data_IF_359392780865
#
_entry.id   IF_359392780865
#
_cell.length_a   1.000
_cell.length_b   1.000
_cell.length_c   1.000
_cell.angle_alpha   90.00
_cell.angle_beta   90.00
_cell.angle_gamma   90.00
#
_symmetry.space_group_name_H-M   'P 1'
#
loop_
_entity.id
_entity.type
_entity.pdbx_description
1 polymer ?
#
# COMPACT_ATOMS: atom_id res chain seq x y z
N UNK A 1 -33.70 10.33 22.14
CA UNK A 1 -31.82 9.53 22.24
C UNK A 1 -32.01 8.89 20.89
N UNK A 2 -30.81 10.18 20.60
CA UNK A 2 -30.59 9.46 18.83
C UNK A 2 -29.55 8.34 19.20
N UNK A 3 -30.35 7.39 18.14
CA UNK A 3 -29.60 6.05 18.06
C UNK A 3 -28.31 6.17 16.60
N UNK A 4 -27.13 6.13 17.07
CA UNK A 4 -26.10 5.82 16.23
C UNK A 4 -26.14 4.53 15.29
N UNK A 5 -26.65 4.65 14.66
CA UNK A 5 -26.39 3.03 13.64
C UNK A 5 -24.76 2.90 13.45
N UNK A 6 -23.89 2.11 13.99
CA UNK A 6 -22.65 2.17 13.28
C UNK A 6 -22.93 1.24 11.86
N UNK A 7 -22.09 1.57 11.17
CA UNK A 7 -21.90 1.19 9.69
C UNK A 7 -21.53 0.04 9.85
N UNK A 8 -22.10 -1.32 9.28
CA UNK A 8 -21.59 -2.49 9.29
C UNK A 8 -20.32 -2.69 8.20
N UNK A 9 -19.41 -3.37 9.00
CA UNK A 9 -18.04 -3.50 8.36
C UNK A 9 -18.04 -3.77 6.81
N UNK A 10 -18.98 -4.44 6.15
CA UNK A 10 -19.56 -4.08 4.44
C UNK A 10 -19.64 -3.01 4.52
N UNK A 11 -20.13 -1.97 4.48
CA UNK A 11 -20.59 -0.87 3.81
C UNK A 11 -19.20 0.07 4.48
N UNK A 12 -18.42 0.07 5.19
CA UNK A 12 -17.01 0.26 5.44
C UNK A 12 -15.99 0.36 4.37
N UNK A 13 -16.11 -1.00 4.02
CA UNK A 13 -15.09 -1.13 2.62
C UNK A 13 -16.06 -1.20 1.29
N UNK A 14 -17.58 -1.24 1.30
CA UNK A 14 -18.27 -1.19 -0.16
C UNK A 14 -17.42 0.22 -1.13
N UNK A 15 -17.35 -0.23 -2.49
CA UNK A 15 -16.43 0.15 -3.54
C UNK A 15 -15.11 0.36 -3.45
N UNK A 16 -14.38 -0.02 -2.49
CA UNK A 16 -12.79 0.21 -2.27
C UNK A 16 -12.10 -0.72 -3.69
N UNK A 17 -11.04 -0.63 -4.43
CA UNK A 17 -10.26 -1.22 -4.53
C UNK A 17 -9.98 -2.89 -4.27
N UNK A 18 -10.26 -4.03 -4.50
CA UNK A 18 -10.02 -5.54 -4.13
C UNK A 18 -8.38 -5.25 -3.91
N UNK A 19 -7.82 -6.32 -3.18
CA UNK A 19 -6.23 -6.76 -2.75
C UNK A 19 -5.42 -6.89 -3.92
N UNK A 20 -5.68 -7.66 -5.04
CA UNK A 20 -4.96 -7.40 -5.80
C UNK A 20 -4.27 -6.07 -6.76
N UNK A 21 -5.94 -5.47 -6.69
CA UNK A 21 -5.83 -3.61 -7.29
C UNK A 21 -4.77 -2.90 -6.56
N UNK A 22 -4.24 -3.08 -5.04
CA UNK A 22 -3.50 -2.76 -4.26
C UNK A 22 -2.44 -2.72 -4.06
N UNK A 23 -1.75 -3.89 -4.40
CA UNK A 23 -0.70 -4.29 -4.44
C UNK A 23 0.46 -4.11 -5.49
N UNK A 24 1.41 -2.95 -5.24
CA UNK A 24 2.68 -2.87 -5.96
C UNK A 24 3.79 -3.99 -5.42
N UNK A 25 4.27 -4.80 -6.54
CA UNK A 25 5.54 -5.47 -6.09
C UNK A 25 7.05 -5.12 -7.12
N UNK A 26 8.08 -5.29 -6.29
CA UNK A 26 9.36 -4.74 -6.66
C UNK A 26 10.24 -5.46 -6.93
N UNK A 27 11.40 -5.27 -7.84
CA UNK A 27 12.84 -5.72 -7.95
C UNK A 27 13.63 -5.91 -6.38
N UNK A 28 14.49 -7.44 -6.25
CA UNK A 28 15.60 -7.67 -5.68
C UNK A 28 16.16 -5.50 -5.41
N UNK A 29 16.28 -4.84 -4.11
CA UNK A 29 16.69 -3.99 -4.12
C UNK A 29 16.34 -2.83 -4.70
N UNK A 30 15.15 -2.79 -4.97
CA UNK A 30 14.61 -1.96 -6.27
C UNK A 30 13.36 -0.89 -5.14
N UNK A 31 13.17 -0.12 -5.48
CA UNK A 31 11.75 0.83 -4.85
C UNK A 31 11.05 1.46 -6.33
N UNK A 32 11.60 1.34 -7.62
CA UNK A 32 10.83 1.85 -9.14
C UNK A 32 9.84 1.16 -9.19
N UNK A 33 8.64 2.03 -9.40
CA UNK A 33 7.17 1.77 -9.47
C UNK A 33 6.69 1.16 -11.22
N UNK A 34 7.06 0.21 -11.43
CA UNK A 34 6.46 -0.71 -13.27
C UNK A 34 5.68 0.23 -13.49
N UNK A 35 5.51 0.63 -14.81
CA UNK A 35 4.41 0.71 -15.43
C UNK A 35 3.52 0.35 -15.54
N UNK A 36 3.41 -1.10 -15.32
CA UNK A 36 2.65 -2.24 -15.23
C UNK A 36 0.99 -1.66 -13.70
N UNK A 37 1.45 -1.39 -13.26
CA UNK A 37 0.72 -0.40 -12.06
C UNK A 37 0.12 0.39 -12.17
N UNK A 38 0.29 1.71 -13.25
CA UNK A 38 -0.34 2.78 -13.43
C UNK A 38 -1.67 2.56 -12.98
N UNK A 39 -1.83 1.73 -14.22
CA UNK A 39 -3.15 1.77 -14.34
C UNK A 39 -4.44 1.71 -12.75
N UNK A 40 -3.76 1.01 -12.50
CA UNK A 40 -3.84 0.64 -10.96
C UNK A 40 -4.14 1.42 -10.29
N UNK A 41 -2.76 2.26 -9.94
CA UNK A 41 -2.76 3.13 -9.20
C UNK A 41 -3.48 4.66 -9.29
N UNK A 42 -3.61 4.62 -10.23
CA UNK A 42 -5.02 5.78 -11.42
C UNK A 42 -6.35 5.47 -10.66
N UNK A 43 -6.50 4.12 -10.41
CA UNK A 43 -8.10 3.66 -10.55
C UNK A 43 -7.93 4.21 -8.81
N UNK A 44 -6.56 3.55 -7.98
CA UNK A 44 -6.81 4.18 -6.71
C UNK A 44 -7.15 5.50 -6.28
N UNK A 45 -6.16 6.39 -7.01
CA UNK A 45 -6.27 7.60 -7.13
C UNK A 45 -7.55 8.00 -7.83
N UNK A 46 -8.18 7.66 -8.21
CA UNK A 46 -10.03 8.32 -8.91
C UNK A 46 -10.43 8.03 -7.66
N UNK A 47 -10.59 6.68 -7.02
CA UNK A 47 -11.47 6.50 -5.75
C UNK A 47 -11.07 7.40 -4.75
N UNK A 48 -9.93 7.63 -4.18
CA UNK A 48 -9.48 8.89 -3.13
C UNK A 48 -10.30 9.99 -3.54
N UNK A 49 -10.21 10.64 -4.51
CA UNK A 49 -10.34 11.49 -5.21
C UNK A 49 -12.31 12.08 -5.56
N UNK A 50 -12.54 10.89 -5.26
CA UNK A 50 -14.29 10.96 -5.25
C UNK A 50 -14.64 10.78 -3.99
N UNK A 51 -14.00 10.01 -2.96
CA UNK A 51 -14.13 10.02 -1.78
C UNK A 51 -13.13 10.39 -0.78
N UNK A 52 -13.51 12.41 -1.07
CA UNK A 52 -12.44 12.75 0.00
C UNK A 52 -12.29 12.84 1.43
N UNK A 53 -13.16 12.03 2.35
CA UNK A 53 -12.91 11.81 3.57
C UNK A 53 -12.38 10.35 3.77
N UNK A 54 -11.86 9.35 2.78
CA UNK A 54 -10.82 8.32 2.52
C UNK A 54 -9.82 8.57 2.59
N UNK A 55 -8.68 8.13 3.41
CA UNK A 55 -7.58 8.02 4.04
C UNK A 55 -6.73 6.58 4.04
N UNK A 56 -5.71 6.57 3.35
CA UNK A 56 -5.06 5.13 3.17
C UNK A 56 -3.47 5.20 3.19
N UNK A 57 -3.30 3.85 4.43
CA UNK A 57 -1.82 3.52 4.78
C UNK A 57 -1.43 3.25 3.58
N UNK A 58 -0.02 3.72 2.91
CA UNK A 58 0.27 2.63 2.12
C UNK A 58 1.86 2.20 2.97
N UNK A 59 1.65 0.58 2.84
CA UNK A 59 2.53 0.16 3.65
C UNK A 59 3.67 -0.51 3.01
N UNK A 60 4.73 -0.41 2.91
CA UNK A 60 6.07 -0.80 2.40
C UNK A 60 6.93 -1.97 3.32
N UNK A 61 6.91 -3.06 2.46
CA UNK A 61 8.01 -4.37 3.00
C UNK A 61 9.18 -4.80 1.89
N UNK A 62 9.71 -5.31 3.00
CA UNK A 62 10.83 -6.39 2.15
C UNK A 62 10.85 -7.81 2.53
N UNK A 63 11.78 -8.21 1.42
CA UNK A 63 12.21 -9.49 1.70
C UNK A 63 13.49 -9.58 2.95
N UNK A 64 13.73 -10.75 3.76
CA UNK A 64 14.37 -11.00 4.85
C UNK A 64 15.48 -10.81 4.48
N UNK A 65 16.28 -10.64 3.36
CA UNK A 65 17.62 -10.26 3.04
C UNK A 65 17.94 -8.62 3.65
N UNK A 66 19.26 -8.67 4.69
CA UNK A 66 19.83 -7.49 4.39
C UNK A 66 19.89 -7.11 6.44
N UNK A 67 19.82 -6.11 6.78
CA UNK A 67 19.73 -6.14 8.30
C UNK A 67 18.65 -4.94 8.39
N UNK A 68 17.84 -5.26 9.64
CA UNK A 68 16.63 -4.73 9.47
C UNK A 68 16.34 -3.32 9.73
N UNK A 69 17.33 -2.43 10.00
CA UNK A 69 17.20 -1.10 9.76
C UNK A 69 17.44 -1.07 8.15
N UNK A 70 18.40 -1.74 7.50
CA UNK A 70 18.26 -1.35 6.19
C UNK A 70 16.74 -1.43 5.32
N UNK A 71 15.74 -2.69 5.77
CA UNK A 71 14.54 -3.18 5.05
C UNK A 71 14.01 -2.08 5.71
N UNK A 72 13.90 -1.52 7.04
CA UNK A 72 12.93 -0.42 7.16
C UNK A 72 13.29 0.82 6.18
N UNK A 73 14.57 1.20 6.12
CA UNK A 73 14.51 2.01 4.73
C UNK A 73 14.23 1.76 3.75
N UNK A 74 14.01 0.38 2.94
CA UNK A 74 13.78 0.35 1.78
C UNK A 74 12.41 0.25 1.35
N UNK A 75 12.02 -0.12 2.88
CA UNK A 75 10.32 -0.38 2.60
C UNK A 75 9.72 1.02 2.78
N UNK A 76 10.02 2.21 3.74
CA UNK A 76 9.71 3.44 3.34
C UNK A 76 9.99 3.83 1.88
N UNK A 77 10.85 3.74 0.99
CA UNK A 77 10.87 4.09 -0.04
C UNK A 77 10.29 3.83 -0.69
N UNK A 78 9.84 2.59 -0.78
CA UNK A 78 8.87 1.53 -1.60
C UNK A 78 6.91 2.58 -1.63
N UNK A 79 7.07 2.76 -0.18
CA UNK A 79 5.41 3.62 0.90
C UNK A 79 6.19 4.89 -0.09
N UNK A 80 6.89 5.00 0.30
CA UNK A 80 6.84 6.83 -0.71
C UNK A 80 6.57 7.06 -2.30
N UNK A 81 7.27 5.95 -2.99
CA UNK A 81 7.24 5.94 -4.51
C UNK A 81 5.73 5.68 -4.65
N UNK A 82 4.92 4.97 -3.76
CA UNK A 82 3.49 4.72 -4.44
C UNK A 82 2.66 5.74 -3.86
N UNK A 83 3.18 6.55 -3.15
CA UNK A 83 2.03 7.52 -2.53
C UNK A 83 2.74 9.11 -3.31
N UNK A 84 3.65 8.91 -3.64
CA UNK A 84 4.08 10.03 -4.94
C UNK A 84 3.66 9.81 -5.87
N UNK A 85 3.20 8.70 -6.46
CA UNK A 85 2.23 8.56 -7.43
C UNK A 85 1.00 8.57 -7.29
N UNK A 86 0.17 8.51 -6.33
CA UNK A 86 -0.88 8.66 -5.81
C UNK A 86 -1.46 10.09 -5.89
N UNK A 87 -0.32 10.85 -5.47
CA UNK A 87 -0.30 12.66 -5.37
C UNK A 87 -0.31 13.28 -7.09
N UNK A 88 0.76 12.22 -7.57
CA UNK A 88 0.66 12.98 -8.86
C UNK A 88 -0.56 12.91 -9.61
N UNK A 89 -1.86 12.04 -9.61
CA UNK A 89 -2.90 12.10 -9.61
C UNK A 89 -3.98 12.57 -9.33
N UNK A 90 -3.50 13.52 -8.38
CA UNK A 90 -4.20 14.14 -7.54
C UNK A 90 -4.87 13.86 -6.54
N UNK A 91 -4.53 13.27 -5.79
CA UNK A 91 -4.71 12.39 -4.58
C UNK A 91 -4.03 13.66 -3.77
N UNK A 92 -5.10 13.99 -2.40
CA UNK A 92 -4.89 15.41 -1.48
C UNK A 92 -3.20 14.38 -0.56
N UNK A 93 -2.32 15.00 0.01
CA UNK A 93 -1.40 14.60 0.73
C UNK A 93 -2.38 14.15 1.89
N UNK A 94 -2.97 14.99 2.62
CA UNK A 94 -3.64 14.53 4.07
C UNK A 94 -4.38 13.48 3.91
N UNK A 95 -4.89 12.90 2.57
CA UNK A 95 -5.41 11.30 2.55
C UNK A 95 -4.37 10.37 2.48
N UNK A 96 -2.83 10.08 2.45
CA UNK A 96 -1.75 9.37 2.18
C UNK A 96 -0.90 9.34 3.10
N UNK A 97 -0.92 8.76 4.38
CA UNK A 97 0.60 7.66 4.94
C UNK A 97 1.07 6.77 4.86
N UNK A 98 2.49 6.63 4.93
CA UNK A 98 3.28 5.85 4.72
C UNK A 98 3.82 4.67 5.75
N UNK A 99 3.41 4.22 6.03
CA UNK A 99 4.57 2.85 7.13
C UNK A 99 4.97 2.25 6.43
N UNK A 100 6.37 1.78 6.80
CA UNK A 100 7.37 0.53 6.61
C UNK A 100 7.51 -0.22 7.52
N UNK A 101 7.20 -1.35 7.34
CA UNK A 101 7.20 -2.47 8.45
C UNK A 101 8.87 -3.05 8.14
N UNK A 102 9.32 -3.02 6.67
CA UNK A 102 10.80 -3.94 6.54
C UNK A 102 10.33 -5.34 6.33
N UNK A 103 11.23 -6.28 6.69
CA UNK A 103 10.63 -7.59 6.80
C UNK A 103 10.01 -8.39 8.07
N UNK A 104 9.21 -7.27 8.67
CA UNK A 104 8.20 -7.59 9.94
C UNK A 104 6.98 -8.17 10.02
N UNK A 105 6.07 -8.16 8.21
CA UNK A 105 5.24 -8.41 8.50
C UNK A 105 5.42 -8.78 6.95
N UNK A 106 5.66 -10.69 6.71
CA UNK A 106 5.98 -11.36 5.51
C UNK A 106 4.37 -11.54 5.28
N UNK A 107 4.24 -11.17 3.63
CA UNK A 107 2.80 -11.73 3.02
C UNK A 107 3.44 -13.56 2.64
N UNK A 108 3.80 -14.02 2.68
CA UNK A 108 4.76 -15.72 3.09
C UNK A 108 5.68 -15.92 3.69
N UNK A 109 5.48 -16.48 4.87
CA UNK A 109 6.67 -17.16 5.72
C UNK A 109 7.67 -18.30 4.78
N UNK A 110 8.72 -17.66 5.06
CA UNK A 110 10.25 -18.68 4.84
C UNK A 110 11.27 -18.26 3.62
N UNK A 111 11.79 -18.78 2.85
CA UNK A 111 12.92 -18.56 2.29
C UNK A 111 13.36 -18.48 0.86
N UNK A 112 13.70 -17.96 -0.26
CA UNK A 112 13.84 -18.23 -1.63
C UNK A 112 12.56 -17.42 -2.21
N UNK A 113 13.03 -17.71 -3.35
CA UNK A 113 12.98 -16.08 -4.53
C UNK A 113 11.40 -16.09 -4.73
N UNK A 114 10.70 -17.56 -4.95
CA UNK A 114 9.34 -17.77 -4.58
C UNK A 114 8.21 -16.96 -3.67
N UNK A 115 9.57 -17.11 -2.54
CA UNK A 115 8.82 -16.15 -1.18
C UNK A 115 9.22 -14.88 -1.25
N UNK A 116 10.18 -14.75 -1.72
CA UNK A 116 10.91 -13.04 -1.37
C UNK A 116 10.39 -12.30 -2.20
N UNK A 117 9.48 -12.50 -3.98
CA UNK A 117 9.37 -12.03 -4.57
C UNK A 117 7.61 -11.48 -4.32
N UNK A 118 6.95 -11.98 -3.21
CA UNK A 118 5.75 -11.97 -2.80
C UNK A 118 6.06 -10.94 -1.83
N UNK A 119 7.13 -10.80 -0.84
CA UNK A 119 7.49 -10.33 0.39
C UNK A 119 8.15 -8.52 -0.08
N UNK A 120 8.59 -8.50 -1.08
CA UNK A 120 8.96 -7.17 -1.87
C UNK A 120 7.59 -5.90 -2.50
N UNK A 121 7.09 -5.66 -1.79
CA UNK A 121 5.88 -5.03 -2.08
C UNK A 121 5.49 -3.61 -1.26
N UNK A 122 4.13 -2.85 -2.31
CA UNK A 122 3.94 -2.00 -1.13
C UNK A 122 2.61 -1.94 -1.39
N UNK A 123 1.76 -1.82 -0.37
CA UNK A 123 0.22 -2.27 -0.30
C UNK A 123 -0.44 -1.07 0.35
N UNK A 124 -1.51 -0.45 -0.67
CA UNK A 124 -2.53 0.67 0.16
C UNK A 124 -3.85 0.25 0.74
N UNK A 125 -3.56 0.18 2.18
CA UNK A 125 -4.80 -0.50 3.05
C UNK A 125 -5.64 0.73 3.19
N UNK A 126 -6.48 0.59 3.12
CA UNK A 126 -7.86 1.77 3.75
C UNK A 126 -8.14 1.74 5.36
N UNK A 127 -8.23 2.94 5.66
CA UNK A 127 -8.38 2.64 6.84
C UNK A 127 -9.90 2.33 7.09
N UNK A 128 -10.07 1.05 8.15
CA UNK A 128 -11.56 0.17 8.71
C UNK A 128 -12.42 1.51 9.38
#
# INVERSE_FOLDING_TARGET
MAGGAGMSEAELYEGQPAEPQRVVYFGFDEYSVAAKYQGMLEANADFLKANGNREVVVEGHTDERGSREYNIALGEKRANAVRDILLSYGVSAGQVETVSYGEERPAVEGSGESVWSKNRRAVIEYGQ
#
